data_IF_166612327548
#
_entry.id   IF_166612327548
#
_cell.length_a   1.000
_cell.length_b   1.000
_cell.length_c   1.000
_cell.angle_alpha   90.00
_cell.angle_beta   90.00
_cell.angle_gamma   90.00
#
_symmetry.space_group_name_H-M   'P 1'
#
loop_
_entity.id
_entity.type
_entity.pdbx_description
1 polymer ?
#
# COMPACT_ATOMS: atom_id res chain seq x y z
N UNK A 1 6.00 3.77 8.55
CA UNK A 1 6.39 4.82 9.06
C UNK A 1 7.09 5.07 10.39
N UNK A 2 8.70 5.79 9.87
CA UNK A 2 9.14 5.90 11.33
C UNK A 2 8.54 6.46 12.29
N UNK A 3 8.22 7.82 12.37
CA UNK A 3 7.02 7.98 13.58
C UNK A 3 5.81 8.56 13.14
N UNK A 4 5.51 9.38 12.15
CA UNK A 4 4.87 10.09 11.64
C UNK A 4 3.44 9.67 10.95
N UNK A 5 3.43 8.34 11.06
CA UNK A 5 2.24 7.46 10.51
C UNK A 5 1.50 7.84 8.91
N UNK A 6 0.55 7.79 8.49
CA UNK A 6 0.33 7.81 6.77
C UNK A 6 -0.73 8.53 6.78
N UNK A 7 -0.30 9.48 6.07
CA UNK A 7 -1.27 10.53 5.27
C UNK A 7 -1.81 10.35 3.75
N UNK A 8 -2.19 11.09 3.41
CA UNK A 8 -2.19 11.09 1.78
C UNK A 8 -0.78 11.23 0.58
N UNK A 9 0.35 11.61 1.59
CA UNK A 9 1.83 11.41 1.31
C UNK A 9 2.54 10.01 1.23
N UNK A 10 2.22 8.96 2.10
CA UNK A 10 2.73 7.84 2.33
C UNK A 10 1.23 6.79 1.75
N UNK A 11 0.34 7.26 1.09
CA UNK A 11 -0.55 6.15 0.84
C UNK A 11 -0.15 4.92 0.53
N UNK A 12 0.59 5.54 -1.23
CA UNK A 12 0.43 4.67 -2.30
C UNK A 12 1.75 3.82 -1.76
N UNK A 13 2.77 4.26 -0.69
CA UNK A 13 4.17 3.60 -0.65
C UNK A 13 3.41 2.30 -0.23
N UNK A 14 2.27 2.39 0.48
CA UNK A 14 1.94 0.98 1.89
C UNK A 14 1.24 -0.17 0.60
N UNK A 15 1.20 0.00 -0.85
CA UNK A 15 1.00 -1.09 -1.59
C UNK A 15 2.33 -1.52 -2.32
N UNK A 16 3.76 -1.18 -1.61
CA UNK A 16 4.90 -1.73 -1.78
C UNK A 16 5.33 -2.29 0.08
N UNK A 17 4.72 -1.53 0.64
CA UNK A 17 5.49 -2.09 2.01
C UNK A 17 4.78 -3.49 2.48
N UNK A 18 3.88 -3.76 2.26
CA UNK A 18 2.86 -4.62 2.93
C UNK A 18 2.42 -5.66 1.98
N UNK A 19 2.39 -6.49 2.10
CA UNK A 19 1.37 -7.82 1.32
C UNK A 19 0.13 -7.44 0.73
N UNK A 20 -0.31 -7.55 -0.07
CA UNK A 20 -1.73 -7.74 -0.10
C UNK A 20 -2.74 -8.41 0.74
N UNK A 21 -2.80 -9.49 1.57
CA UNK A 21 -3.21 -9.89 2.74
C UNK A 21 -3.25 -9.08 3.92
N UNK A 22 -2.17 -8.36 4.32
CA UNK A 22 -2.05 -7.08 5.22
C UNK A 22 -3.39 -6.37 4.64
N UNK A 23 -2.59 -5.46 3.87
CA UNK A 23 -3.45 -4.52 3.25
C UNK A 23 -5.21 -4.83 3.45
N UNK A 24 -5.57 -6.17 2.87
CA UNK A 24 -7.57 -6.57 3.12
C UNK A 24 -7.57 -6.46 4.33
N UNK A 25 -6.85 -7.18 5.16
CA UNK A 25 -6.94 -7.25 6.88
C UNK A 25 -7.29 -5.62 7.47
N UNK A 26 -6.28 -4.58 7.08
CA UNK A 26 -6.61 -3.07 7.64
C UNK A 26 -7.35 -2.81 6.74
N UNK A 27 -8.02 -3.28 5.78
CA UNK A 27 -9.55 -2.83 5.00
C UNK A 27 -11.09 -3.48 5.79
N UNK A 28 -10.39 -4.93 6.05
CA UNK A 28 -11.74 -5.17 7.24
C UNK A 28 -11.88 -4.75 8.83
N UNK A 29 -11.04 -4.49 9.38
CA UNK A 29 -10.73 -3.68 10.39
C UNK A 29 -11.12 -2.29 10.48
N UNK A 30 -11.25 -1.50 9.24
CA UNK A 30 -11.48 -0.39 8.97
C UNK A 30 -13.16 -0.58 8.47
N UNK A 31 -13.37 -1.36 7.73
CA UNK A 31 -15.16 -1.62 7.48
C UNK A 31 -15.44 -1.58 8.76
N UNK A 32 -15.00 -2.74 10.05
CA UNK A 32 -15.59 -3.02 11.33
C UNK A 32 -16.03 -1.40 12.10
N UNK A 33 -14.78 -0.59 11.96
CA UNK A 33 -15.21 0.38 12.77
C UNK A 33 -16.10 1.50 12.05
N UNK A 34 -15.76 1.98 11.06
CA UNK A 34 -16.06 2.51 10.13
C UNK A 34 -17.12 1.97 8.70
N UNK A 35 -18.03 1.85 8.85
CA UNK A 35 -18.68 1.26 7.33
C UNK A 35 -19.12 1.93 6.42
N UNK A 36 -19.43 3.48 7.09
CA UNK A 36 -19.73 4.49 6.33
C UNK A 36 -18.31 5.62 5.49
N UNK A 37 -17.12 4.69 6.03
CA UNK A 37 -16.17 5.44 5.92
C UNK A 37 -16.25 7.07 6.10
N UNK A 38 -16.72 7.69 7.16
CA UNK A 38 -16.63 8.74 7.57
C UNK A 38 -15.43 8.96 7.95
N UNK A 39 -14.56 8.22 8.99
CA UNK A 39 -13.24 8.65 9.39
C UNK A 39 -12.36 8.58 8.73
N UNK A 40 -11.68 10.02 8.30
CA UNK A 40 -10.73 10.18 7.51
C UNK A 40 -10.78 9.28 6.34
N UNK A 41 -11.84 9.93 4.72
CA UNK A 41 -12.15 9.25 3.72
C UNK A 41 -10.33 9.17 3.08
N UNK A 42 -10.44 8.80 2.16
CA UNK A 42 -8.98 8.46 1.22
C UNK A 42 -7.69 8.59 2.18
N UNK A 43 -7.59 8.42 3.68
CA UNK A 43 -6.21 8.30 4.30
C UNK A 43 -6.08 6.77 4.85
N UNK A 44 -4.69 6.94 4.89
CA UNK A 44 -4.67 5.84 6.06
C UNK A 44 -4.60 4.46 5.13
N UNK A 45 -5.21 3.61 4.49
CA UNK A 45 -5.59 2.21 3.94
C UNK A 45 -5.69 2.79 2.17
N UNK A 46 -4.85 2.28 1.62
CA UNK A 46 -5.19 2.21 0.30
C UNK A 46 -6.10 1.61 -0.14
N UNK A 47 -6.46 1.77 -1.58
CA UNK A 47 -7.78 0.63 -2.39
C UNK A 47 -6.95 0.05 -2.96
N UNK A 48 -7.37 -1.02 -3.61
CA UNK A 48 -7.11 -1.82 -4.70
C UNK A 48 -6.36 -1.40 -5.87
N UNK A 49 -7.34 -0.24 -6.49
CA UNK A 49 -6.94 0.39 -7.48
C UNK A 49 -5.82 1.43 -7.93
N UNK A 50 -5.28 1.95 -6.70
CA UNK A 50 -4.49 2.58 -5.82
C UNK A 50 -2.87 1.46 -6.40
N UNK A 51 -3.09 0.64 -5.63
CA UNK A 51 -2.06 -0.65 -5.87
C UNK A 51 -2.07 -0.89 -7.12
N UNK A 52 -2.27 -1.14 -7.89
CA UNK A 52 -2.39 -1.53 -9.01
C UNK A 52 -1.59 -0.89 -10.34
N UNK A 53 -2.03 0.55 -10.14
CA UNK A 53 -0.77 1.87 -10.71
C UNK A 53 0.15 1.92 -10.31
N UNK A 54 0.41 1.99 -9.15
CA UNK A 54 1.79 2.02 -8.30
C UNK A 54 2.48 0.93 -8.45
N UNK A 55 1.94 -0.23 -8.73
CA UNK A 55 2.84 -1.84 -8.95
C UNK A 55 3.85 -1.58 -9.83
N UNK A 56 2.79 -1.19 -10.97
CA UNK A 56 3.42 -0.84 -12.67
C UNK A 56 4.41 0.15 -12.75
N UNK A 57 4.35 0.87 -12.04
CA UNK A 57 5.95 1.92 -11.65
C UNK A 57 6.45 1.49 -11.60
N UNK A 58 6.80 0.61 -10.11
CA UNK A 58 7.64 -0.18 -8.96
C UNK A 58 8.09 -1.40 -9.92
N UNK A 59 7.59 -2.08 -11.37
CA UNK A 59 7.66 -2.98 -11.83
C UNK A 59 8.97 -2.42 -13.38
N UNK A 60 8.90 -1.40 -13.18
CA UNK A 60 9.78 -0.47 -14.87
C UNK A 60 11.38 -0.51 -13.78
N UNK A 61 11.26 -0.07 -12.23
CA UNK A 61 12.59 -0.21 -12.03
C UNK A 61 12.92 -1.62 -11.71
N UNK A 62 12.30 -2.35 -11.91
CA UNK A 62 12.92 -3.96 -11.53
C UNK A 62 13.05 -4.87 -13.17
N UNK A 63 12.69 -3.90 -14.04
CA UNK A 63 12.95 -4.66 -15.38
C UNK A 63 13.56 -4.08 -16.23
N UNK A 64 14.52 -2.91 -15.64
CA UNK A 64 15.76 -2.53 -15.83
C UNK A 64 17.09 -3.27 -15.87
N UNK A 65 17.97 -3.68 -16.67
CA UNK A 65 18.86 -4.28 -16.88
C UNK A 65 20.08 -4.21 -15.80
N UNK A 66 19.67 -4.55 -15.11
CA UNK A 66 20.69 -4.21 -13.77
C UNK A 66 20.08 -4.61 -12.23
N UNK A 67 18.97 -4.62 -12.35
CA UNK A 67 18.22 -5.12 -11.04
C UNK A 67 18.61 -6.74 -10.46
N UNK A 68 19.72 -6.52 -8.99
CA UNK A 68 19.87 -7.82 -8.24
C UNK A 68 18.47 -8.74 -8.10
N UNK A 69 18.46 -9.73 -8.04
CA UNK A 69 17.96 -10.79 -7.63
C UNK A 69 18.05 -10.75 -5.89
N UNK A 70 17.06 -10.11 -5.57
CA UNK A 70 17.45 -9.50 -4.39
C UNK A 70 16.71 -11.71 -3.61
N UNK A 71 17.51 -12.52 -3.27
CA UNK A 71 17.24 -13.77 -3.40
C UNK A 71 16.30 -13.86 -1.60
N UNK A 72 15.46 -14.29 -1.30
CA UNK A 72 14.60 -14.15 0.10
C UNK A 72 15.41 -15.43 0.58
N UNK A 73 15.83 -15.10 2.13
CA UNK A 73 16.28 -15.68 2.29
C UNK A 73 14.78 -16.00 3.76
#
# INVERSE_FOLDING_TARGET
TGEHGVGHEKLHQMCVQFTAAELEQFRALKKAFDPLGLLNPGKAIPQPRHCSEYRTLGREVLTAPGARTGTSA
#
